data_IF_712423482952
#
_entry.id   IF_712423482952
#
_cell.length_a   1.000
_cell.length_b   1.000
_cell.length_c   1.000
_cell.angle_alpha   90.00
_cell.angle_beta   90.00
_cell.angle_gamma   90.00
#
_symmetry.space_group_name_H-M   'P 1'
#
loop_
_entity.id
_entity.type
_entity.pdbx_description
1 polymer ?
#
# COMPACT_ATOMS: atom_id res chain seq x y z
N UNK A 1 -5.81 -33.58 -6.39
CA UNK A 1 -4.56 -34.04 -6.34
C UNK A 1 -3.68 -32.66 -7.18
N UNK A 2 -3.44 -31.86 -6.28
CA UNK A 2 -2.31 -31.04 -6.98
C UNK A 2 -1.12 -31.42 -6.55
N UNK A 3 -0.42 -31.67 -7.81
CA UNK A 3 0.66 -31.85 -8.24
C UNK A 3 1.65 -30.68 -8.02
N UNK A 4 2.09 -30.60 -6.99
CA UNK A 4 3.33 -29.62 -6.59
C UNK A 4 4.54 -29.54 -6.94
N UNK A 5 4.69 -29.30 -8.17
CA UNK A 5 5.90 -29.86 -9.10
C UNK A 5 6.87 -28.19 -8.85
N UNK A 6 7.55 -28.62 -7.94
CA UNK A 6 8.66 -27.44 -7.61
C UNK A 6 9.89 -27.06 -7.92
N UNK A 7 10.32 -26.39 -9.03
CA UNK A 7 11.35 -26.45 -10.20
C UNK A 7 12.35 -25.34 -9.28
N UNK A 8 13.71 -25.72 -9.05
CA UNK A 8 14.66 -24.61 -8.39
C UNK A 8 15.62 -24.46 -9.53
N UNK A 9 15.76 -22.20 -9.99
CA UNK A 9 16.82 -22.41 -11.08
C UNK A 9 17.64 -21.38 -10.81
N UNK A 10 18.64 -21.51 -11.16
CA UNK A 10 19.93 -20.05 -10.09
C UNK A 10 19.56 -18.73 -11.66
N UNK A 11 19.62 -17.88 -11.01
CA UNK A 11 19.71 -16.53 -12.22
C UNK A 11 21.00 -15.90 -11.51
N UNK A 12 21.96 -14.91 -12.10
CA UNK A 12 22.41 -14.34 -11.92
C UNK A 12 22.08 -12.72 -11.38
N UNK A 13 20.69 -12.42 -12.13
CA UNK A 13 19.87 -10.77 -11.44
C UNK A 13 18.58 -11.49 -11.52
N UNK A 14 17.98 -11.01 -10.46
CA UNK A 14 16.32 -11.11 -9.99
C UNK A 14 15.70 -9.72 -10.29
N UNK A 15 14.37 -9.37 -11.03
CA UNK A 15 13.79 -8.51 -10.51
C UNK A 15 12.49 -9.02 -9.86
N UNK A 16 12.07 -7.90 -9.12
CA UNK A 16 11.09 -8.43 -8.35
C UNK A 16 9.82 -7.33 -8.05
N UNK A 17 9.41 -7.81 -8.97
CA UNK A 17 7.69 -6.97 -9.89
C UNK A 17 6.36 -7.23 -9.10
N UNK A 18 5.78 -8.07 -7.99
CA UNK A 18 4.82 -8.96 -7.99
C UNK A 18 3.67 -7.77 -7.63
N UNK A 19 4.23 -6.35 -7.69
CA UNK A 19 3.59 -5.49 -7.17
C UNK A 19 3.17 -5.73 -5.19
N UNK A 20 2.66 -4.17 -5.19
CA UNK A 20 1.77 -3.64 -3.67
C UNK A 20 0.75 -3.18 -3.51
N UNK A 21 -0.48 -3.98 -4.06
CA UNK A 21 -1.77 -3.42 -3.99
C UNK A 21 -2.59 -5.10 -3.80
N UNK A 22 -1.80 -6.23 -3.30
CA UNK A 22 -2.37 -7.32 -2.97
C UNK A 22 -2.99 -7.63 -1.60
N UNK A 23 -2.16 -7.34 -0.92
CA UNK A 23 -2.16 -7.66 0.60
C UNK A 23 -3.02 -6.88 0.86
N UNK A 24 -4.08 -6.23 1.34
CA UNK A 24 -5.45 -5.66 1.96
C UNK A 24 -4.98 -5.53 3.81
N UNK A 25 -5.10 -3.88 3.83
CA UNK A 25 -4.59 -4.01 5.08
C UNK A 25 -5.81 -3.38 5.74
N UNK A 26 -6.63 -3.95 6.80
CA UNK A 26 -7.56 -3.83 7.74
C UNK A 26 -6.86 -3.47 9.58
N UNK A 27 -6.86 -2.29 10.08
CA UNK A 27 -6.61 -1.90 11.20
C UNK A 27 -7.02 -2.83 12.70
N UNK A 28 -6.61 -3.50 13.24
CA UNK A 28 -7.01 -4.44 14.53
C UNK A 28 -7.71 -3.14 14.95
N UNK A 29 -8.84 -3.21 15.76
CA UNK A 29 -9.76 -2.59 16.03
C UNK A 29 -10.79 -3.10 17.87
N UNK A 30 -11.58 -2.73 18.29
CA UNK A 30 -12.30 -2.96 19.69
C UNK A 30 -13.14 -3.49 18.98
N UNK A 31 -13.75 -5.55 18.85
CA UNK A 31 -14.37 -6.02 18.79
C UNK A 31 -14.45 -6.28 17.65
N UNK A 32 -13.58 -5.87 16.43
CA UNK A 32 -13.79 -6.00 14.94
C UNK A 32 -13.81 -7.64 14.27
N UNK A 33 -13.29 -8.34 15.37
CA UNK A 33 -13.08 -9.62 15.43
C UNK A 33 -14.68 -10.68 15.65
N UNK A 34 -15.23 -10.20 16.63
CA UNK A 34 -16.30 -10.86 16.69
C UNK A 34 -17.39 -10.01 16.28
N UNK A 35 -17.41 -8.82 15.77
CA UNK A 35 -18.28 -8.19 14.88
C UNK A 35 -18.74 -9.19 13.08
N UNK A 36 -17.06 -9.22 12.96
CA UNK A 36 -16.92 -9.95 11.89
C UNK A 36 -17.38 -11.44 12.03
N UNK A 37 -17.20 -11.83 12.86
CA UNK A 37 -18.04 -13.66 13.10
C UNK A 37 -19.44 -13.49 13.39
N UNK A 38 -20.11 -12.06 14.14
CA UNK A 38 -21.57 -12.43 14.35
C UNK A 38 -21.99 -11.81 13.00
N UNK A 39 -21.63 -10.83 11.87
CA UNK A 39 -22.27 -10.83 10.51
C UNK A 39 -21.04 -10.38 9.73
N UNK A 40 -20.69 -12.14 9.05
CA UNK A 40 -20.03 -12.11 8.17
C UNK A 40 -20.45 -11.64 6.55
N UNK A 41 -19.82 -10.84 6.10
CA UNK A 41 -19.62 -9.95 4.38
C UNK A 41 -19.66 -8.59 5.19
N UNK A 42 -20.11 -7.97 6.08
CA UNK A 42 -20.63 -6.71 6.09
C UNK A 42 -18.88 -6.05 5.87
N UNK A 43 -17.91 -6.47 6.76
CA UNK A 43 -16.74 -5.66 6.64
C UNK A 43 -15.72 -6.27 5.09
N UNK A 44 -15.61 -5.22 4.51
CA UNK A 44 -14.91 -5.84 3.15
C UNK A 44 -13.88 -4.46 3.21
N UNK A 45 -12.89 -4.91 2.35
CA UNK A 45 -11.61 -4.17 1.76
C UNK A 45 -11.41 -3.72 0.40
N UNK A 46 -11.68 -2.37 -0.10
CA UNK A 46 -11.66 -1.84 -1.11
C UNK A 46 -10.95 -2.79 -2.40
N UNK A 47 -10.37 -3.80 -1.88
CA UNK A 47 -9.54 -4.91 -3.20
C UNK A 47 -10.73 -5.64 -3.82
N UNK A 48 -12.18 -5.65 -2.54
CA UNK A 48 -13.01 -6.62 -3.26
C UNK A 48 -14.28 -6.35 -3.87
N UNK A 49 -14.25 -4.52 -3.99
CA UNK A 49 -14.65 -3.56 -4.28
C UNK A 49 -15.19 -4.10 -6.02
N UNK A 50 -16.21 -4.01 -6.92
CA UNK A 50 -16.54 -4.28 -8.49
C UNK A 50 -17.51 -3.79 -8.92
N UNK A 51 -18.38 -3.36 -7.97
CA UNK A 51 -19.58 -2.44 -8.57
C UNK A 51 -20.28 -1.92 -7.06
N UNK A 52 -21.22 -0.67 -7.65
CA UNK A 52 -22.20 -0.35 -6.81
C UNK A 52 -23.18 -0.90 -6.61
N UNK A 53 -23.82 -1.06 -7.27
CA UNK A 53 -24.95 -1.54 -7.27
C UNK A 53 -24.86 -2.87 -5.45
N UNK A 54 -24.17 -3.65 -4.95
CA UNK A 54 -24.02 -3.92 -4.02
C UNK A 54 -24.40 -3.13 -2.81
N UNK A 55 -24.10 -1.83 -2.91
CA UNK A 55 -24.47 -0.66 -1.87
C UNK A 55 -25.28 -0.09 -1.96
N UNK A 56 -26.58 -0.65 -2.95
CA UNK A 56 -27.59 0.87 -3.74
C UNK A 56 -28.67 0.36 -2.49
N UNK A 57 -29.19 1.46 -1.89
CA UNK A 57 -30.07 1.54 -0.63
C UNK A 57 -29.92 1.05 0.45
N UNK A 58 -28.16 1.13 0.61
CA UNK A 58 -28.14 0.23 2.04
C UNK A 58 -26.84 1.75 2.75
N UNK A 59 -27.22 1.13 4.08
CA UNK A 59 -26.20 2.15 4.78
C UNK A 59 -25.23 1.45 4.96
N UNK A 60 -23.92 2.69 4.60
CA UNK A 60 -22.48 2.14 4.56
C UNK A 60 -21.40 2.87 4.85
N UNK A 61 -21.06 2.37 5.38
CA UNK A 61 -19.74 3.15 6.11
C UNK A 61 -18.21 2.87 5.43
N UNK A 62 -17.54 3.88 4.67
CA UNK A 62 -16.40 3.61 4.30
C UNK A 62 -14.96 4.51 5.24
N UNK A 63 -14.20 3.48 5.69
CA UNK A 63 -12.84 3.83 6.09
C UNK A 63 -11.73 4.28 5.40
N UNK A 64 -11.67 5.10 5.09
CA UNK A 64 -10.50 5.63 4.70
C UNK A 64 -9.33 6.97 4.52
N UNK A 65 -7.98 6.58 4.99
CA UNK A 65 -6.97 7.41 5.81
C UNK A 65 -7.01 8.74 5.40
N UNK A 66 -7.67 9.31 4.28
CA UNK A 66 -8.04 11.18 4.41
C UNK A 66 -9.25 11.64 4.41
N UNK A 67 -10.35 10.24 4.50
CA UNK A 67 -11.64 10.79 4.65
C UNK A 67 -12.29 9.47 5.10
N UNK A 68 -13.58 9.90 6.22
CA UNK A 68 -14.15 8.69 6.43
C UNK A 68 -15.99 9.28 6.35
N UNK A 69 -16.46 8.57 5.35
CA UNK A 69 -17.64 8.87 5.23
C UNK A 69 -18.48 7.64 5.30
N UNK A 70 -20.09 8.72 6.56
CA UNK A 70 -20.81 7.84 6.09
C UNK A 70 -22.26 8.06 5.02
N UNK A 71 -22.65 7.11 4.02
CA UNK A 71 -23.16 7.29 3.44
C UNK A 71 -24.46 6.48 3.19
N UNK A 72 -25.58 6.95 2.71
CA UNK A 72 -26.79 6.46 2.29
C UNK A 72 -27.08 6.43 1.04
N UNK A 73 -26.49 5.67 0.10
CA UNK A 73 -26.85 5.27 -1.58
C UNK A 73 -28.25 5.67 -1.57
N UNK A 74 -29.56 6.57 -1.42
CA UNK A 74 -30.61 6.86 -1.81
C UNK A 74 -30.79 6.57 -3.38
N UNK A 75 -31.56 6.19 -4.00
CA UNK A 75 -31.88 6.64 -5.45
C UNK A 75 -32.39 8.34 -5.88
N UNK A 76 -32.12 9.00 -5.06
CA UNK A 76 -31.90 10.42 -5.24
C UNK A 76 -30.45 11.61 -4.88
N UNK A 77 -30.23 11.74 -5.92
CA UNK A 77 -28.62 12.83 -5.56
C UNK A 77 -29.76 14.26 -5.16
N UNK A 78 -29.83 14.37 -3.80
CA UNK A 78 -29.59 15.96 -3.27
C UNK A 78 -28.01 16.51 -3.01
N UNK A 79 -27.98 17.11 -3.22
CA UNK A 79 -26.34 17.99 -2.76
C UNK A 79 -25.84 17.56 -2.03
N UNK A 80 -24.51 17.43 -2.16
CA UNK A 80 -23.29 16.42 -1.61
C UNK A 80 -22.99 15.16 -1.64
N UNK A 81 -23.49 14.45 -2.54
CA UNK A 81 -22.99 12.89 -2.61
C UNK A 81 -24.01 12.11 -1.42
N UNK A 82 -24.96 12.13 -0.50
CA UNK A 82 -25.60 11.95 0.62
C UNK A 82 -24.31 11.53 1.18
N UNK A 83 -22.84 11.73 1.61
CA UNK A 83 -22.20 11.72 2.18
C UNK A 83 -21.75 12.44 3.66
N UNK A 84 -22.10 12.05 4.79
CA UNK A 84 -21.36 12.60 6.11
C UNK A 84 -19.91 12.22 6.30
N UNK A 85 -18.90 13.54 6.48
CA UNK A 85 -17.56 13.03 7.20
C UNK A 85 -17.96 12.84 8.91
N UNK A 86 -17.00 11.66 8.81
CA UNK A 86 -17.08 11.18 10.40
C UNK A 86 -15.84 10.85 10.94
N UNK A 87 -15.66 10.92 12.35
CA UNK A 87 -14.44 10.64 13.06
C UNK A 87 -14.02 9.64 12.73
N UNK A 88 -12.69 8.74 13.34
CA UNK A 88 -12.35 7.35 13.30
C UNK A 88 -13.14 6.21 14.02
N UNK A 89 -13.03 5.71 13.37
CA UNK A 89 -14.06 4.72 14.06
C UNK A 89 -13.08 4.06 15.18
N UNK A 90 -13.54 3.95 16.58
CA UNK A 90 -13.20 3.66 18.17
C UNK A 90 -13.40 2.16 18.32
N UNK A 91 -14.40 1.40 17.86
CA UNK A 91 -15.16 0.44 18.44
C UNK A 91 -16.01 -0.07 17.15
N UNK A 92 -16.06 -1.75 17.33
CA UNK A 92 -17.56 -2.05 16.56
C UNK A 92 -18.50 -2.56 17.46
N UNK A 93 -19.65 -2.37 17.64
CA UNK A 93 -20.61 -2.50 18.37
C UNK A 93 -21.60 -3.73 17.45
N UNK A 94 -21.56 -4.56 18.68
CA UNK A 94 -21.68 -5.98 18.37
C UNK A 94 -23.34 -6.06 18.19
N UNK A 95 -24.28 -5.84 19.42
CA UNK A 95 -25.38 -6.20 19.51
C UNK A 95 -26.33 -5.01 18.48
N UNK A 96 -25.07 -4.13 18.08
CA UNK A 96 -26.15 -2.99 17.99
C UNK A 96 -26.07 -2.77 15.80
N UNK A 97 -25.34 -4.08 15.86
CA UNK A 97 -24.55 -4.51 13.71
C UNK A 97 -24.30 -2.84 13.64
N UNK A 98 -23.17 -2.00 14.51
CA UNK A 98 -23.18 -0.59 14.45
C UNK A 98 -21.63 -0.47 14.45
N UNK A 99 -21.33 0.65 14.66
CA UNK A 99 -19.76 1.40 15.01
C UNK A 99 -20.02 2.85 16.25
N UNK A 100 -18.84 2.94 17.11
CA UNK A 100 -18.43 3.80 17.61
C UNK A 100 -17.63 4.76 17.00
N UNK A 101 -17.32 5.79 17.14
CA UNK A 101 -16.82 6.85 16.29
C UNK A 101 -16.24 7.43 17.64
N UNK A 102 -14.47 7.93 17.53
CA UNK A 102 -14.02 9.03 18.34
C UNK A 102 -14.73 10.07 19.12
N UNK A 103 -15.64 10.93 18.32
CA UNK A 103 -16.31 11.65 18.58
C UNK A 103 -17.34 11.04 19.83
N UNK A 104 -17.80 10.56 19.89
CA UNK A 104 -18.96 9.54 20.29
C UNK A 104 -20.23 9.51 20.12
N UNK A 105 -20.15 9.77 18.74
CA UNK A 105 -21.19 9.71 17.53
C UNK A 105 -21.17 8.05 17.55
N UNK A 106 -22.48 7.64 17.40
CA UNK A 106 -22.73 5.83 17.01
C UNK A 106 -23.77 6.11 15.97
N UNK A 107 -23.30 4.43 15.41
CA UNK A 107 -24.35 4.26 13.89
C UNK A 107 -24.52 2.82 13.51
N UNK A 108 -25.38 2.41 14.19
CA UNK A 108 -26.16 1.15 14.29
C UNK A 108 -27.00 0.71 12.93
N UNK A 109 -27.79 -0.58 12.73
CA UNK A 109 -27.85 -0.76 11.66
C UNK A 109 -27.11 -0.86 10.89
N UNK A 110 -25.73 -1.21 10.15
CA UNK A 110 -25.00 -0.58 9.55
C UNK A 110 -24.92 -1.81 8.34
N UNK A 111 -25.38 -1.66 7.22
CA UNK A 111 -25.20 -3.00 6.24
C UNK A 111 -23.66 -2.94 5.53
N UNK A 112 -22.90 -2.30 5.16
CA UNK A 112 -21.85 -2.62 4.98
C UNK A 112 -20.80 -1.47 5.61
N UNK A 113 -19.17 -1.89 5.71
CA UNK A 113 -18.24 -1.04 6.32
C UNK A 113 -17.40 -1.35 5.24
N UNK A 114 -16.48 -0.61 4.58
CA UNK A 114 -15.52 -0.87 3.34
C UNK A 114 -14.24 -0.40 3.83
N UNK A 115 -13.10 -0.82 4.36
CA UNK A 115 -11.81 -0.67 3.89
C UNK A 115 -11.41 0.19 2.64
N UNK A 116 -10.79 1.18 3.10
CA UNK A 116 -10.26 2.13 2.06
C UNK A 116 -9.01 2.50 2.45
N UNK A 117 -8.27 1.49 3.46
CA UNK A 117 -7.04 1.81 4.15
C UNK A 117 -5.93 1.24 3.35
N UNK A 118 -5.90 0.84 2.38
CA UNK A 118 -4.77 0.48 1.31
C UNK A 118 -4.14 -0.81 1.53
N UNK A 119 -3.14 -0.55 1.26
CA UNK A 119 -2.07 -2.40 0.85
C UNK A 119 -0.36 -2.03 1.50
N UNK A 120 -0.09 -3.15 2.35
CA UNK A 120 1.16 -2.71 2.83
C UNK A 120 1.89 -3.54 1.58
N UNK A 121 2.99 -3.13 1.67
CA UNK A 121 4.18 -3.76 0.91
C UNK A 121 4.74 -5.50 1.67
N UNK A 122 4.48 -6.48 1.02
CA UNK A 122 4.88 -7.64 1.13
C UNK A 122 5.22 -8.58 -0.05
N UNK A 123 6.58 -9.06 0.54
CA UNK A 123 7.60 -10.23 0.15
C UNK A 123 7.62 -11.63 0.89
N UNK A 124 6.45 -12.17 0.82
CA UNK A 124 6.96 -13.38 1.42
C UNK A 124 7.92 -14.52 1.39
N UNK A 125 8.45 -14.35 0.22
CA UNK A 125 9.02 -14.89 -0.74
C UNK A 125 11.08 -14.44 -0.15
N UNK A 126 10.69 -13.23 0.41
CA UNK A 126 12.06 -12.77 0.22
C UNK A 126 12.55 -12.85 1.87
N UNK A 127 11.83 -13.61 2.61
CA UNK A 127 11.86 -13.81 4.42
C UNK A 127 14.25 -13.98 4.32
N UNK A 128 14.60 -14.54 3.93
CA UNK A 128 15.98 -14.77 4.22
C UNK A 128 17.11 -13.95 3.73
N UNK A 129 16.19 -12.64 3.24
CA UNK A 129 17.39 -11.55 2.40
C UNK A 129 17.50 -10.64 3.40
N UNK A 130 16.89 -10.30 4.47
CA UNK A 130 17.24 -9.26 5.28
C UNK A 130 16.09 -9.25 6.19
N UNK A 131 16.39 -8.89 7.55
CA UNK A 131 15.15 -9.19 8.59
C UNK A 131 14.58 -7.57 8.48
N UNK A 132 15.46 -6.57 7.81
CA UNK A 132 14.49 -5.08 7.68
C UNK A 132 13.94 -4.64 6.77
N UNK A 133 13.77 -5.26 5.38
CA UNK A 133 13.40 -5.32 4.31
C UNK A 133 11.96 -4.65 4.62
N UNK A 134 11.18 -5.95 5.23
CA UNK A 134 10.19 -5.04 5.43
C UNK A 134 9.59 -5.10 6.73
N UNK A 135 9.09 -3.61 7.74
CA UNK A 135 9.84 -3.74 9.09
C UNK A 135 7.76 -3.65 9.27
N UNK A 136 7.42 -2.44 8.73
CA UNK A 136 6.00 -2.12 9.13
C UNK A 136 5.47 -2.02 7.74
N UNK A 137 5.40 -2.72 6.55
CA UNK A 137 4.80 -2.92 5.52
C UNK A 137 4.58 -1.16 5.07
N UNK A 138 4.83 -0.52 5.35
CA UNK A 138 5.30 1.29 4.50
C UNK A 138 5.87 1.00 3.69
N UNK A 139 7.11 0.64 4.20
CA UNK A 139 7.94 0.62 2.92
C UNK A 139 8.94 -0.31 2.92
N UNK A 140 9.82 -0.10 1.54
CA UNK A 140 10.79 -1.29 1.61
C UNK A 140 11.91 -1.21 1.81
N UNK A 141 12.87 -1.62 2.95
CA UNK A 141 14.46 -0.64 3.06
C UNK A 141 15.41 -1.48 2.50
N UNK A 142 16.18 -0.72 2.73
CA UNK A 142 17.91 -1.31 2.06
C UNK A 142 18.25 -1.23 0.74
N UNK A 143 17.16 -0.37 0.11
CA UNK A 143 16.97 -0.28 -1.29
C UNK A 143 18.06 0.92 -1.61
N UNK A 144 18.62 1.24 -2.81
CA UNK A 144 19.10 2.82 -3.15
C UNK A 144 18.64 3.01 -4.19
N UNK A 145 17.70 4.51 -4.61
CA UNK A 145 16.90 4.78 -5.36
C UNK A 145 16.04 3.84 -5.85
N UNK A 146 14.95 3.64 -4.47
CA UNK A 146 13.88 2.66 -4.28
C UNK A 146 14.16 1.32 -5.34
N UNK A 147 15.35 1.07 -5.95
CA UNK A 147 15.12 -0.01 -6.88
C UNK A 147 16.29 -0.66 -6.75
N UNK A 148 17.17 -0.33 -6.06
CA UNK A 148 18.61 -1.40 -5.98
C UNK A 148 19.12 -1.96 -4.59
N UNK A 149 18.75 -3.39 -4.26
CA UNK A 149 19.17 -3.49 -3.21
C UNK A 149 20.75 -3.59 -2.50
N UNK A 150 21.09 -2.38 -1.53
CA UNK A 150 22.11 -2.25 -1.32
C UNK A 150 22.97 -3.24 -1.58
N UNK A 151 22.91 -4.36 -0.72
CA UNK A 151 23.86 -5.38 -0.53
C UNK A 151 24.34 -6.23 -1.63
N UNK A 152 22.99 -6.03 -2.42
CA UNK A 152 22.84 -7.33 -3.63
C UNK A 152 22.17 -6.83 -4.92
N UNK A 153 23.15 -6.06 -5.37
CA UNK A 153 22.50 -4.76 -6.68
C UNK A 153 21.84 -6.01 -7.96
N UNK A 154 22.23 -6.73 -7.78
CA UNK A 154 21.49 -8.15 -8.66
C UNK A 154 20.03 -8.14 -8.45
N UNK A 155 19.44 -7.66 -7.76
CA UNK A 155 18.39 -7.91 -6.75
C UNK A 155 17.64 -6.60 -6.61
N UNK A 156 16.73 -6.05 -7.72
CA UNK A 156 15.82 -4.70 -7.56
C UNK A 156 14.51 -4.80 -7.75
N UNK A 157 13.90 -3.96 -7.50
CA UNK A 157 12.42 -3.19 -7.12
C UNK A 157 11.45 -2.30 -8.04
N UNK A 158 11.19 -2.20 -8.62
CA UNK A 158 10.94 -1.49 -9.40
C UNK A 158 9.54 -1.61 -9.39
N UNK A 159 8.98 -0.12 -9.33
CA UNK A 159 7.50 0.14 -9.16
C UNK A 159 6.83 0.45 -7.76
N UNK A 160 8.18 0.56 -6.95
CA UNK A 160 7.37 0.77 -5.55
C UNK A 160 6.57 2.42 -5.38
N UNK A 161 7.11 2.87 -5.99
CA UNK A 161 7.07 4.62 -5.72
C UNK A 161 5.06 4.96 -5.89
N UNK A 162 4.81 5.63 -4.93
CA UNK A 162 3.28 6.35 -4.75
C UNK A 162 3.85 7.44 -5.17
N UNK A 163 1.93 7.71 -5.81
CA UNK A 163 2.25 9.32 -6.37
C UNK A 163 3.12 9.57 -7.64
N UNK A 164 3.54 8.88 -8.28
CA UNK A 164 3.86 8.55 -9.61
C UNK A 164 3.19 8.65 -10.61
N UNK A 165 3.23 8.41 -12.02
CA UNK A 165 2.78 8.14 -12.96
C UNK A 165 3.60 6.43 -13.13
N UNK A 166 3.05 5.64 -13.16
CA UNK A 166 3.63 3.99 -12.65
C UNK A 166 4.17 3.48 -14.13
N UNK A 167 3.65 3.77 -15.51
CA UNK A 167 3.78 3.15 -16.51
C UNK A 167 5.30 3.82 -16.96
N UNK A 168 5.88 5.07 -16.73
CA UNK A 168 7.07 5.82 -17.40
C UNK A 168 7.83 5.79 -16.33
N UNK A 169 7.20 5.71 -14.71
CA UNK A 169 8.48 5.31 -13.75
C UNK A 169 8.64 3.89 -13.70
N UNK A 170 8.04 3.13 -13.79
CA UNK A 170 8.77 1.29 -14.24
C UNK A 170 9.38 1.16 -15.53
N UNK A 171 9.46 1.96 -16.82
CA UNK A 171 10.17 2.14 -17.96
C UNK A 171 11.39 2.73 -17.53
N UNK A 172 11.39 3.44 -16.89
CA UNK A 172 12.47 4.44 -16.73
C UNK A 172 13.58 3.86 -15.77
N UNK A 173 12.98 3.15 -14.85
CA UNK A 173 13.51 2.35 -13.77
C UNK A 173 13.47 1.47 -13.80
N UNK A 174 13.24 0.23 -15.20
CA UNK A 174 13.58 -0.52 -15.86
C UNK A 174 15.09 -0.36 -17.00
N UNK A 175 15.31 0.83 -17.51
CA UNK A 175 16.77 1.31 -18.67
C UNK A 175 17.61 1.44 -17.64
N UNK A 176 17.07 1.85 -16.55
CA UNK A 176 18.21 1.88 -15.18
C UNK A 176 18.84 0.86 -14.71
N UNK A 177 18.41 -0.47 -14.45
CA UNK A 177 19.25 -0.98 -14.27
C UNK A 177 19.38 -2.32 -15.26
N UNK A 178 18.59 -2.41 -16.08
CA UNK A 178 19.53 -2.75 -17.67
C UNK A 178 20.61 -1.96 -17.74
N UNK A 179 20.76 -0.49 -17.77
CA UNK A 179 21.83 -0.22 -18.18
C UNK A 179 23.28 -0.47 -17.25
N UNK A 180 22.74 -0.88 -15.65
CA UNK A 180 24.13 -0.84 -15.02
C UNK A 180 24.33 -2.29 -15.06
N UNK A 181 23.38 -3.29 -15.14
CA UNK A 181 23.96 -4.72 -15.26
C UNK A 181 24.41 -4.97 -16.47
N UNK A 182 24.33 -4.29 -17.58
CA UNK A 182 25.13 -3.94 -19.15
C UNK A 182 26.49 -3.62 -18.66
N UNK A 183 26.80 -3.06 -17.49
CA UNK A 183 28.31 -2.20 -17.30
C UNK A 183 28.43 -1.30 -17.74
N UNK A 184 27.39 -0.73 -18.22
CA UNK A 184 27.02 0.77 -19.07
C UNK A 184 27.15 1.86 -17.95
N UNK A 185 26.77 1.92 -16.77
CA UNK A 185 26.25 2.68 -15.71
C UNK A 185 26.62 1.46 -14.40
N UNK A 186 28.13 2.22 -13.91
CA UNK A 186 28.17 2.22 -12.40
C UNK A 186 27.37 2.87 -10.92
N UNK A 187 27.08 1.73 -10.43
CA UNK A 187 26.31 1.93 -9.04
C UNK A 187 27.76 2.61 -8.31
N UNK A 188 27.22 3.86 -7.40
CA UNK A 188 28.08 4.27 -6.07
C UNK A 188 28.65 3.10 -4.87
N UNK A 189 29.63 3.79 -4.17
CA UNK A 189 29.94 2.84 -3.27
C UNK A 189 28.71 2.52 -2.22
N UNK A 190 28.48 1.18 -1.62
CA UNK A 190 28.32 0.68 -1.07
C UNK A 190 27.60 1.56 0.14
N UNK A 191 29.13 2.33 0.59
CA UNK A 191 28.56 3.38 1.68
C UNK A 191 27.67 4.78 1.54
N UNK A 192 27.72 5.04 -0.16
CA UNK A 192 27.29 6.18 -0.26
C UNK A 192 25.66 5.72 -0.57
N UNK A 193 25.42 4.62 -1.03
CA UNK A 193 23.95 4.42 -0.85
C UNK A 193 23.20 4.15 0.02
N UNK A 194 24.19 3.51 0.92
CA UNK A 194 22.87 3.06 2.76
C UNK A 194 23.03 4.63 3.33
N UNK A 195 23.95 5.63 3.12
CA UNK A 195 23.75 6.89 3.55
C UNK A 195 22.25 7.61 2.75
N UNK A 196 22.63 7.29 1.18
CA UNK A 196 21.27 7.96 0.92
C UNK A 196 20.09 6.88 1.83
N UNK A 197 20.29 6.23 1.75
CA UNK A 197 18.88 5.52 2.21
C UNK A 197 18.21 5.86 3.76
N UNK A 198 19.40 6.18 4.67
CA UNK A 198 19.67 6.65 5.93
C UNK A 198 18.92 8.17 5.81
N UNK A 199 19.42 8.87 4.75
CA UNK A 199 18.66 10.07 4.93
C UNK A 199 17.31 10.29 4.44
N UNK A 200 16.81 8.90 3.36
CA UNK A 200 15.38 9.08 3.37
C UNK A 200 14.40 8.66 4.05
N UNK A 201 15.19 7.55 4.81
CA UNK A 201 14.29 6.90 6.26
C UNK A 201 14.50 8.11 7.48
N UNK A 202 15.54 8.91 7.97
CA UNK A 202 15.46 10.20 8.20
C UNK A 202 14.26 10.93 7.80
N UNK A 203 14.20 11.61 7.01
CA UNK A 203 13.15 12.37 6.11
C UNK A 203 11.77 11.96 5.66
N UNK A 204 11.98 10.77 5.41
CA UNK A 204 10.07 9.87 5.44
C UNK A 204 9.54 8.86 6.01
N UNK A 205 10.10 8.86 7.20
CA UNK A 205 10.28 8.01 8.18
C UNK A 205 9.80 6.42 7.50
N UNK A 206 8.82 5.70 7.94
CA UNK A 206 8.40 4.61 7.41
C UNK A 206 7.79 4.56 5.71
N UNK A 207 7.54 5.80 5.39
CA UNK A 207 7.22 6.23 4.16
C UNK A 207 7.53 6.24 2.73
N UNK A 208 9.09 5.51 2.43
CA UNK A 208 10.12 5.59 1.97
C UNK A 208 9.65 5.55 0.44
N UNK A 209 8.43 5.45 -0.44
CA UNK A 209 8.64 5.20 -1.68
C UNK A 209 7.26 6.38 -2.06
N UNK A 210 6.88 7.34 -1.32
CA UNK A 210 5.87 8.47 -1.13
C UNK A 210 6.42 9.21 -1.84
N UNK A 211 6.47 9.78 -2.69
CA UNK A 211 6.85 11.07 -3.11
C UNK A 211 5.77 12.18 -3.05
N UNK A 212 6.80 13.47 -3.00
CA UNK A 212 5.93 14.65 -2.63
C UNK A 212 5.18 15.00 -3.24
N UNK A 213 4.36 16.51 -3.27
CA UNK A 213 3.70 17.08 -3.84
C UNK A 213 4.12 17.65 -5.12
N UNK A 214 5.55 17.88 -5.17
CA UNK A 214 6.39 18.02 -6.47
C UNK A 214 6.91 17.24 -7.34
N UNK A 215 6.29 15.70 -6.92
CA UNK A 215 5.95 14.85 -7.82
C UNK A 215 7.33 14.77 -8.30
N UNK A 216 8.52 15.20 -7.72
CA UNK A 216 10.15 14.71 -8.64
C UNK A 216 10.76 13.92 -6.65
N UNK A 217 11.46 12.88 -7.54
CA UNK A 217 12.22 12.32 -6.41
C UNK A 217 13.56 13.59 -6.22
N UNK A 218 13.61 14.52 -5.82
CA UNK A 218 14.38 15.27 -5.64
C UNK A 218 14.95 15.51 -4.21
N UNK A 219 14.93 14.31 -3.69
CA UNK A 219 15.95 13.99 -2.39
C UNK A 219 17.33 14.16 -3.49
N UNK A 220 18.19 14.82 -3.64
CA UNK A 220 19.56 15.01 -3.37
C UNK A 220 20.12 14.10 -4.77
N UNK A 221 19.62 13.39 -5.50
CA UNK A 221 20.00 12.97 -6.99
C UNK A 221 19.08 13.52 -8.05
N UNK A 222 19.03 15.07 -8.06
CA UNK A 222 18.60 15.57 -9.55
C UNK A 222 19.25 15.28 -10.54
N UNK A 223 18.98 14.18 -11.55
CA UNK A 223 18.88 14.19 -12.93
C UNK A 223 18.74 13.02 -13.29
N UNK A 224 17.60 12.61 -14.06
CA UNK A 224 16.92 11.29 -14.64
C UNK A 224 15.61 11.30 -14.78
N UNK A 225 14.99 12.79 -15.23
CA UNK A 225 13.71 13.03 -16.26
C UNK A 225 14.46 13.68 -17.04
N UNK A 226 14.64 12.86 -18.37
CA UNK A 226 15.11 13.33 -19.18
C UNK A 226 14.43 15.02 -20.16
N UNK A 227 15.65 15.71 -20.34
CA UNK A 227 15.86 16.34 -21.55
C UNK A 227 17.01 16.89 -22.21
#
# INVERSE_FOLDING_TARGET
MTINNTATQVFDAVVVSNGHYSTSFVPDMRNIKEFNEAYPRIITHSKQYRTPYRFKDRKVVVEARFFICAASYTSRPTASLGCEEMAEIEEFLVEEKGVLFRDGRRETDVDAIVFCTGFPYSYPFLRDLDHKLITTGRGVHGLYQHVFHIRHPTLVFPGLNMKAAPWPLAESQAALFAAVWSNNIKLPSQAFMEAWSMELETQTGGALHMFGPDGDGSTSAGCMIWS
#
